data_IF_864802170492
#
_entry.id   IF_864802170492
#
_cell.length_a   1.000
_cell.length_b   1.000
_cell.length_c   1.000
_cell.angle_alpha   90.00
_cell.angle_beta   90.00
_cell.angle_gamma   90.00
#
_symmetry.space_group_name_H-M   'P 1'
#
loop_
_entity.id
_entity.type
_entity.pdbx_description
1 polymer ?
#
# COMPACT_ATOMS: atom_id res chain seq x y z
N UNK A 1 28.32 -21.45 7.41
CA UNK A 1 27.48 -20.20 7.71
C UNK A 1 28.38 -19.48 6.86
N UNK A 2 28.01 -18.85 5.97
CA UNK A 2 29.02 -17.71 5.33
C UNK A 2 28.09 -16.46 6.33
N UNK A 3 28.92 -15.70 6.42
CA UNK A 3 28.84 -14.24 6.79
C UNK A 3 28.53 -13.48 5.89
N UNK A 4 27.44 -13.58 4.93
CA UNK A 4 27.25 -12.09 4.03
C UNK A 4 27.71 -10.88 4.55
N UNK A 5 28.20 -10.02 4.08
CA UNK A 5 28.52 -8.66 4.17
C UNK A 5 27.39 -8.18 4.29
N UNK A 6 26.09 -7.77 4.71
CA UNK A 6 24.85 -7.81 4.67
C UNK A 6 24.45 -6.24 4.83
N UNK A 7 25.41 -5.23 5.45
CA UNK A 7 24.97 -3.93 5.75
C UNK A 7 25.07 -3.28 4.63
N UNK A 8 23.89 -2.86 4.38
CA UNK A 8 23.30 -1.68 3.12
C UNK A 8 22.96 -0.39 4.15
N UNK A 9 23.75 0.62 4.12
CA UNK A 9 23.19 1.81 4.80
C UNK A 9 22.89 2.42 3.49
N UNK A 10 21.70 3.23 3.75
CA UNK A 10 21.60 4.84 2.89
C UNK A 10 22.48 6.06 3.44
N UNK A 11 22.27 6.93 1.94
CA UNK A 11 22.93 8.39 2.58
C UNK A 11 23.00 8.83 4.08
N UNK A 12 21.58 8.23 5.00
CA UNK A 12 21.11 8.82 5.91
C UNK A 12 21.76 7.83 6.98
N UNK A 13 21.94 6.78 6.87
CA UNK A 13 22.81 6.33 7.72
C UNK A 13 21.36 4.96 7.82
N UNK A 14 20.94 5.26 7.40
CA UNK A 14 19.93 3.47 7.54
C UNK A 14 19.76 2.43 7.37
N UNK A 15 19.49 1.55 7.96
CA UNK A 15 19.86 0.26 7.50
C UNK A 15 18.86 -0.78 7.24
N UNK A 16 19.22 -1.37 6.01
CA UNK A 16 18.27 -1.98 5.34
C UNK A 16 18.21 -3.95 5.74
N UNK A 17 16.73 -4.06 5.93
CA UNK A 17 16.89 -5.84 5.50
C UNK A 17 17.50 -6.02 4.52
N UNK A 18 18.09 -6.99 4.25
CA UNK A 18 18.29 -8.02 3.50
C UNK A 18 17.82 -9.56 2.89
N UNK A 19 17.55 -9.68 1.62
CA UNK A 19 16.88 -10.96 1.29
C UNK A 19 18.04 -11.75 0.59
N UNK A 20 17.87 -12.95 1.05
CA UNK A 20 19.09 -13.63 0.78
C UNK A 20 18.35 -15.40 0.25
N UNK A 21 18.52 -15.77 -0.68
CA UNK A 21 18.64 -16.96 -1.18
C UNK A 21 19.51 -17.93 -0.68
N UNK A 22 19.26 -18.77 -0.03
CA UNK A 22 19.53 -20.46 0.54
C UNK A 22 18.73 -21.44 0.77
N UNK A 23 19.79 -22.12 -0.29
CA UNK A 23 19.28 -23.65 -0.72
C UNK A 23 17.74 -23.60 -1.18
N UNK A 24 17.53 -22.58 -2.21
CA UNK A 24 16.31 -22.35 -3.18
C UNK A 24 15.53 -21.30 -2.06
N UNK A 25 15.31 -21.16 -0.98
CA UNK A 25 14.79 -20.11 -0.05
C UNK A 25 14.70 -19.07 0.28
N UNK A 26 13.81 -18.06 0.21
CA UNK A 26 14.30 -17.35 0.49
C UNK A 26 14.21 -16.58 2.12
N UNK A 27 15.09 -15.75 2.76
CA UNK A 27 15.41 -15.04 4.14
C UNK A 27 15.51 -14.25 4.28
N UNK A 28 15.26 -13.09 5.25
CA UNK A 28 15.75 -11.77 5.76
C UNK A 28 16.51 -12.00 6.25
N UNK A 29 17.69 -10.66 6.35
CA UNK A 29 18.44 -10.99 7.71
C UNK A 29 18.81 -9.29 8.00
N UNK A 30 19.09 -8.76 9.03
CA UNK A 30 19.55 -7.71 9.39
C UNK A 30 20.88 -7.56 9.12
N UNK A 31 21.50 -6.26 9.80
CA UNK A 31 23.05 -5.86 9.46
C UNK A 31 24.11 -6.60 10.15
N UNK A 32 23.36 -7.72 11.53
CA UNK A 32 23.88 -8.27 12.16
C UNK A 32 23.86 -9.27 11.71
N UNK A 33 23.32 -9.91 10.98
CA UNK A 33 23.22 -11.27 9.88
C UNK A 33 21.95 -12.13 10.68
N UNK A 34 21.33 -11.30 11.86
CA UNK A 34 19.85 -12.16 11.94
C UNK A 34 19.01 -12.17 11.25
N UNK A 35 18.26 -13.21 11.70
CA UNK A 35 17.04 -13.51 10.66
C UNK A 35 16.05 -13.24 11.13
N UNK A 36 15.28 -12.70 10.14
CA UNK A 36 14.00 -11.30 10.26
C UNK A 36 12.72 -12.28 10.05
N UNK A 37 11.93 -12.02 10.79
CA UNK A 37 10.38 -12.40 10.44
C UNK A 37 9.76 -11.32 10.09
N UNK A 38 8.03 -11.55 9.95
CA UNK A 38 6.94 -10.36 9.48
C UNK A 38 7.12 -9.56 8.39
N UNK A 39 6.94 -8.65 8.33
CA UNK A 39 7.15 -7.78 6.98
C UNK A 39 8.28 -7.00 7.17
N UNK A 40 8.93 -6.72 5.93
CA UNK A 40 10.39 -6.51 6.14
C UNK A 40 10.79 -5.50 4.80
N UNK A 41 10.60 -4.58 4.69
CA UNK A 41 11.82 -3.78 3.59
C UNK A 41 13.03 -4.36 3.28
N UNK A 42 12.60 -4.70 1.89
CA UNK A 42 14.13 -5.08 1.25
C UNK A 42 14.92 -4.09 0.17
N UNK A 43 15.40 -2.75 0.68
CA UNK A 43 15.64 -1.58 -0.72
C UNK A 43 16.24 -2.74 -1.76
N UNK A 44 17.19 -2.99 -1.51
CA UNK A 44 18.27 -3.82 -2.57
C UNK A 44 17.31 -4.64 -3.70
N UNK A 45 16.03 -5.22 -3.19
CA UNK A 45 15.01 -5.39 -4.45
C UNK A 45 13.96 -4.47 -4.65
N UNK A 46 14.23 -3.89 -3.73
CA UNK A 46 12.75 -2.49 -3.90
C UNK A 46 11.80 -3.12 -3.94
N UNK A 47 11.17 -3.37 -2.27
CA UNK A 47 9.78 -3.79 -1.59
C UNK A 47 9.50 -4.25 -0.58
N UNK A 48 8.61 -4.43 -0.07
CA UNK A 48 8.06 -5.21 1.20
C UNK A 48 7.88 -6.90 0.85
N UNK A 49 8.61 -7.40 1.47
CA UNK A 49 8.49 -9.19 1.36
C UNK A 49 8.30 -9.02 2.92
N UNK A 50 7.21 -10.76 3.03
CA UNK A 50 6.73 -11.11 4.48
C UNK A 50 7.51 -12.69 4.43
N UNK A 51 8.04 -12.97 5.68
CA UNK A 51 8.38 -14.28 6.28
C UNK A 51 7.70 -14.75 7.65
N UNK A 52 7.88 -15.58 8.08
CA UNK A 52 6.85 -16.57 8.40
C UNK A 52 7.79 -16.61 9.91
N UNK A 53 7.51 -17.23 10.84
CA UNK A 53 8.28 -17.03 12.29
C UNK A 53 9.20 -17.81 12.24
N UNK A 54 9.52 -18.93 11.10
CA UNK A 54 10.53 -19.69 10.74
C UNK A 54 11.50 -19.00 9.92
N UNK A 55 11.09 -18.06 9.35
CA UNK A 55 11.99 -16.63 8.54
C UNK A 55 11.68 -17.48 6.95
N UNK A 56 10.71 -18.31 6.73
CA UNK A 56 10.47 -18.64 4.89
C UNK A 56 9.94 -17.08 4.52
N UNK A 57 10.00 -16.72 3.54
CA UNK A 57 9.28 -16.13 2.65
C UNK A 57 7.84 -16.53 2.06
N UNK A 58 6.53 -16.23 2.57
CA UNK A 58 5.46 -16.32 2.04
C UNK A 58 5.04 -15.44 0.63
N UNK A 59 4.55 -16.05 -0.44
CA UNK A 59 3.50 -15.76 -1.04
C UNK A 59 2.02 -15.78 -1.31
N UNK A 60 1.44 -14.79 -2.09
CA UNK A 60 0.14 -14.64 -2.72
C UNK A 60 -0.21 -13.88 -1.30
N UNK A 61 -1.47 -13.84 -0.65
CA UNK A 61 -2.83 -13.63 0.55
C UNK A 61 -1.92 -13.65 1.76
N UNK A 62 -1.92 -12.76 2.44
CA UNK A 62 -1.24 -12.99 4.05
C UNK A 62 -2.28 -12.38 4.56
N UNK A 63 -2.92 -12.61 5.43
CA UNK A 63 -4.10 -12.24 6.61
C UNK A 63 -3.59 -11.99 7.74
N UNK A 64 -3.83 -10.61 8.90
CA UNK A 64 -2.96 -10.66 9.86
C UNK A 64 -1.49 -10.34 9.88
N UNK A 65 -1.39 -9.42 8.92
CA UNK A 65 0.54 -8.85 8.91
C UNK A 65 -0.01 -7.76 10.17
N UNK A 66 0.86 -8.10 11.12
CA UNK A 66 0.90 -7.08 11.82
C UNK A 66 1.83 -5.68 11.62
N UNK A 67 1.19 -4.46 12.32
CA UNK A 67 1.94 -3.20 11.49
C UNK A 67 1.32 -1.80 12.45
N UNK A 68 2.47 -1.78 13.61
CA UNK A 68 2.03 -1.10 14.80
C UNK A 68 0.90 -1.81 15.55
N UNK A 69 0.01 -1.02 15.92
CA UNK A 69 -1.35 -2.08 16.98
C UNK A 69 -2.70 -3.00 16.27
N UNK A 70 -2.38 -2.77 14.59
CA UNK A 70 -3.58 -3.29 13.75
C UNK A 70 -2.79 -4.15 13.07
N UNK A 71 -3.93 -5.49 12.69
CA UNK A 71 -3.86 -6.10 11.34
C UNK A 71 -4.20 -6.02 10.31
N UNK A 72 -3.23 -6.05 8.88
CA UNK A 72 -3.39 -5.89 7.95
C UNK A 72 -3.77 -7.46 6.80
N UNK A 73 -4.22 -6.99 5.59
CA UNK A 73 -4.05 -7.97 4.71
C UNK A 73 -3.25 -7.73 3.23
N UNK A 74 -2.39 -8.61 3.14
CA UNK A 74 -1.54 -8.11 2.17
C UNK A 74 -1.50 -9.50 0.85
N UNK A 75 -0.94 -8.93 -0.44
CA UNK A 75 -0.65 -10.03 -1.48
C UNK A 75 0.70 -9.66 -1.45
N UNK A 76 1.57 -11.12 -2.08
CA UNK A 76 2.85 -10.86 -2.42
C UNK A 76 2.84 -11.40 -3.85
N UNK A 77 3.54 -11.30 -4.64
CA UNK A 77 3.78 -11.56 -5.77
C UNK A 77 3.90 -13.31 -6.04
N UNK A 78 3.88 -13.80 -6.81
CA UNK A 78 3.96 -15.19 -6.88
C UNK A 78 4.63 -15.71 -8.08
N UNK A 79 4.46 -14.76 -9.36
CA UNK A 79 5.26 -14.95 -10.35
C UNK A 79 6.50 -13.54 -10.64
N UNK A 80 7.36 -14.10 -11.94
CA UNK A 80 8.12 -13.32 -12.58
C UNK A 80 9.38 -12.40 -12.30
N UNK A 81 10.08 -12.96 -11.36
CA UNK A 81 11.26 -12.14 -11.00
C UNK A 81 10.95 -11.28 -9.86
N UNK A 82 9.60 -10.67 -9.76
CA UNK A 82 8.90 -10.24 -8.24
C UNK A 82 8.38 -11.20 -7.32
N UNK A 83 8.78 -12.63 -7.30
CA UNK A 83 8.43 -13.50 -6.62
C UNK A 83 8.60 -13.28 -5.13
N UNK A 84 6.93 -12.94 -4.38
CA UNK A 84 7.14 -12.41 -3.22
C UNK A 84 6.97 -11.14 -2.79
N UNK A 85 7.62 -9.73 -3.67
CA UNK A 85 7.43 -8.82 -3.54
C UNK A 85 5.79 -8.55 -3.24
N UNK A 86 5.35 -7.19 -2.77
CA UNK A 86 4.24 -6.74 -2.44
C UNK A 86 3.92 -6.09 -3.66
N UNK A 87 2.42 -6.45 -3.67
CA UNK A 87 1.65 -6.04 -5.06
C UNK A 87 1.19 -4.59 -5.25
N UNK A 88 1.48 -3.85 -6.48
CA UNK A 88 1.16 -2.92 -6.77
C UNK A 88 -0.19 -3.06 -7.48
N UNK A 89 -1.07 -2.79 -7.38
CA UNK A 89 -2.25 -2.79 -8.45
C UNK A 89 -3.67 -3.02 -8.04
N UNK A 90 -4.60 -3.67 -8.90
CA UNK A 90 -5.84 -4.12 -9.06
C UNK A 90 -5.94 -5.67 -8.87
N UNK A 91 -5.97 -6.54 -8.18
CA UNK A 91 -6.13 -8.17 -8.12
C UNK A 91 -7.54 -8.34 -7.68
N UNK A 92 -8.24 -9.25 -8.37
CA UNK A 92 -9.65 -9.75 -8.49
C UNK A 92 -10.59 -9.09 -7.72
N UNK A 93 -10.79 -7.58 -8.16
CA UNK A 93 -11.25 -6.46 -7.33
C UNK A 93 -11.19 -5.80 -6.44
N UNK A 94 -9.72 -6.21 -5.52
CA UNK A 94 -9.08 -5.75 -4.74
C UNK A 94 -7.97 -4.89 -5.12
N UNK A 95 -7.89 -3.61 -4.21
CA UNK A 95 -6.40 -2.55 -5.03
C UNK A 95 -5.69 -2.92 -3.66
N UNK A 96 -4.30 -2.88 -3.71
CA UNK A 96 -3.26 -3.12 -3.39
C UNK A 96 -2.11 -2.50 -3.70
N UNK A 97 -1.04 -1.81 -2.93
CA UNK A 97 -0.28 -1.27 -2.48
C UNK A 97 0.62 -1.39 -1.79
N UNK A 98 2.15 -1.45 -2.16
CA UNK A 98 3.00 -2.51 -1.92
C UNK A 98 3.01 -3.84 -0.94
N UNK A 99 2.00 -4.37 -1.29
CA UNK A 99 1.63 -5.33 -1.22
C UNK A 99 0.33 -5.40 -0.14
N UNK A 100 0.37 -4.06 0.54
CA UNK A 100 -0.76 -3.71 1.48
C UNK A 100 -2.30 -3.31 0.80
N UNK A 101 -3.37 -3.89 1.15
CA UNK A 101 -4.86 -4.05 0.87
C UNK A 101 -5.25 -2.37 0.84
N UNK A 102 -6.12 -2.06 0.30
CA UNK A 102 -6.56 -0.22 0.41
C UNK A 102 -7.63 -0.41 0.86
N UNK A 103 -7.98 -1.41 2.14
CA UNK A 103 -9.22 -0.91 2.83
C UNK A 103 -9.39 0.53 3.42
N UNK A 104 -10.94 0.75 3.48
CA UNK A 104 -11.82 1.68 4.16
C UNK A 104 -11.67 1.65 5.69
N UNK A 105 -11.73 2.38 6.35
CA UNK A 105 -12.21 2.22 7.67
C UNK A 105 -13.08 1.82 8.14
N UNK A 106 -14.50 2.36 8.04
CA UNK A 106 -15.79 2.46 8.76
C UNK A 106 -16.51 2.28 7.36
N UNK A 107 -16.74 2.80 6.39
CA UNK A 107 -17.38 3.48 5.45
C UNK A 107 -16.91 2.92 3.90
N UNK A 108 -16.96 3.56 3.45
CA UNK A 108 -16.16 3.66 1.55
C UNK A 108 -14.90 5.00 1.68
N UNK A 109 -14.42 4.10 0.93
CA UNK A 109 -12.97 5.57 0.77
C UNK A 109 -12.52 6.02 -0.51
N UNK A 110 -12.15 6.33 -1.49
CA UNK A 110 -11.77 7.19 -2.30
C UNK A 110 -10.05 7.11 -2.28
N UNK A 111 -9.67 6.26 -3.10
CA UNK A 111 -8.64 6.53 -4.08
C UNK A 111 -7.91 7.24 -4.97
N UNK A 112 -6.67 7.72 -5.28
CA UNK A 112 -5.84 7.70 -6.59
C UNK A 112 -5.24 6.99 -6.65
N UNK A 113 -5.32 6.08 -7.93
CA UNK A 113 -3.90 5.32 -8.24
C UNK A 113 -4.13 5.04 -10.09
N UNK A 114 -3.13 5.13 -10.41
CA UNK A 114 -2.48 5.61 -12.00
C UNK A 114 -3.31 6.51 -12.58
N UNK A 115 -3.71 7.28 -11.86
CA UNK A 115 -4.45 8.04 -12.93
C UNK A 115 -5.88 7.92 -12.82
N UNK A 116 -6.45 7.09 -12.18
CA UNK A 116 -7.95 6.64 -12.03
C UNK A 116 -8.12 6.97 -10.28
N UNK A 117 -9.69 7.08 -10.47
CA UNK A 117 -9.82 7.21 -8.92
C UNK A 117 -10.74 6.09 -8.64
N UNK A 118 -10.72 5.24 -7.51
CA UNK A 118 -11.63 3.95 -7.37
C UNK A 118 -12.07 4.14 -6.12
N UNK A 119 -12.95 3.69 -5.53
CA UNK A 119 -13.70 3.68 -4.59
C UNK A 119 -14.17 2.35 -3.69
N UNK A 120 -13.46 2.11 -2.74
CA UNK A 120 -13.29 0.60 -2.10
C UNK A 120 -13.97 0.83 -0.66
N UNK A 121 -14.15 -0.69 -0.20
CA UNK A 121 -15.06 -0.98 0.94
C UNK A 121 -14.19 -1.37 2.37
N UNK A 122 -14.17 -1.70 3.35
CA UNK A 122 -13.49 -1.62 4.18
C UNK A 122 -12.42 -3.35 4.30
N UNK A 123 -12.87 -3.83 3.04
CA UNK A 123 -12.05 -5.11 2.58
C UNK A 123 -11.17 -4.70 1.69
N UNK A 124 -11.22 -3.26 0.88
CA UNK A 124 -10.50 -3.16 0.22
C UNK A 124 -10.89 -3.40 -1.39
N UNK A 125 -12.16 -4.14 -1.61
CA UNK A 125 -13.02 -4.04 -2.84
C UNK A 125 -13.67 -2.96 -3.40
N UNK A 126 -12.98 -2.95 -4.60
CA UNK A 126 -13.13 -1.79 -5.21
C UNK A 126 -15.21 -1.95 -5.74
N UNK A 127 -16.08 -0.81 -5.77
CA UNK A 127 -17.17 -0.54 -6.15
C UNK A 127 -17.35 -0.54 -7.24
N UNK A 128 -18.54 -1.15 -8.06
CA UNK A 128 -18.34 -1.19 -9.35
C UNK A 128 -19.81 -0.32 -9.55
N UNK A 129 -20.40 -0.66 -9.27
CA UNK A 129 -22.34 -0.03 -9.14
C UNK A 129 -22.12 1.61 -8.46
N UNK A 130 -22.82 2.59 -10.00
CA UNK A 130 -23.26 3.67 -9.44
C UNK A 130 -24.49 4.15 -8.48
N UNK A 131 -24.17 4.20 -7.33
CA UNK A 131 -25.53 4.46 -6.20
C UNK A 131 -24.62 5.47 -5.02
N UNK A 132 -25.40 5.28 -4.09
CA UNK A 132 -25.31 6.25 -2.91
C UNK A 132 -24.18 5.63 -2.31
N UNK A 133 -23.25 6.11 -1.32
CA UNK A 133 -22.42 5.61 -0.56
C UNK A 133 -22.00 6.56 0.56
N UNK A 134 -21.53 6.33 1.59
CA UNK A 134 -21.15 6.76 2.58
C UNK A 134 -20.09 7.14 2.67
N UNK A 135 -19.40 7.79 2.62
CA UNK A 135 -17.72 8.23 2.60
C UNK A 135 -16.99 8.70 3.21
N UNK A 136 -15.82 8.33 3.93
CA UNK A 136 -15.38 8.71 5.04
C UNK A 136 -13.85 9.59 4.58
N UNK A 137 -13.75 10.23 3.54
CA UNK A 137 -12.53 10.73 3.02
C UNK A 137 -12.80 12.18 3.99
N UNK A 138 -11.83 12.63 4.44
CA UNK A 138 -12.08 13.33 5.03
C UNK A 138 -11.86 15.14 4.01
N UNK A 139 -13.03 16.15 4.42
CA UNK A 139 -12.91 17.03 3.40
C UNK A 139 -14.57 17.06 2.66
N UNK A 140 -14.48 15.98 2.47
CA UNK A 140 -15.98 15.06 1.17
C UNK A 140 -16.71 13.93 2.28
N UNK A 141 -16.31 14.07 3.47
CA UNK A 141 -17.15 12.70 4.10
C UNK A 141 -18.81 13.14 4.77
N UNK A 142 -19.68 12.18 4.08
CA UNK A 142 -20.81 12.73 4.39
C UNK A 142 -21.41 10.88 4.02
N UNK A 143 -22.90 11.02 4.37
CA UNK A 143 -23.27 9.41 3.98
C UNK A 143 -24.41 10.03 2.76
N UNK A 144 -24.92 8.91 2.19
CA UNK A 144 -25.37 8.92 1.23
C UNK A 144 -25.28 9.75 -0.01
N UNK A 145 -23.72 10.07 -0.36
CA UNK A 145 -22.68 10.56 -0.98
C UNK A 145 -23.12 9.92 -2.65
N UNK A 146 -23.99 10.63 -4.01
CA UNK A 146 -24.07 10.21 -5.32
C UNK A 146 -22.58 9.92 -5.87
N UNK A 147 -22.43 8.47 -6.22
CA UNK A 147 -21.37 8.08 -6.93
C UNK A 147 -21.44 7.59 -8.05
N UNK A 148 -21.07 8.35 -9.46
CA UNK A 148 -20.72 7.73 -10.14
C UNK A 148 -19.86 6.61 -10.69
N UNK A 149 -20.05 5.52 -11.13
CA UNK A 149 -18.50 4.59 -11.42
C UNK A 149 -19.12 3.88 -12.98
N UNK A 150 -17.79 3.62 -13.57
CA UNK A 150 -17.64 2.90 -14.88
C UNK A 150 -16.44 2.60 -14.99
N UNK A 151 -16.64 1.35 -15.70
CA UNK A 151 -15.90 0.45 -15.50
C UNK A 151 -14.54 0.44 -14.26
N UNK A 152 -15.16 0.28 -13.22
CA UNK A 152 -14.30 -0.03 -11.72
C UNK A 152 -13.93 1.70 -11.23
N UNK A 153 -13.89 2.74 -12.14
CA UNK A 153 -13.65 4.05 -11.79
C UNK A 153 -14.68 4.78 -11.62
N UNK A 154 -14.35 5.57 -10.63
CA UNK A 154 -15.37 7.43 -10.12
C UNK A 154 -14.99 7.87 -11.28
N UNK A 155 -16.44 8.41 -11.71
CA UNK A 155 -16.64 8.99 -12.58
C UNK A 155 -16.89 10.65 -12.37
N UNK A 156 -17.52 10.54 -11.03
CA UNK A 156 -18.09 11.82 -9.82
C UNK A 156 -18.65 11.31 -9.02
N UNK A 157 -18.24 12.10 -7.53
CA UNK A 157 -18.74 12.07 -7.08
C UNK A 157 -19.58 13.55 -6.25
N UNK A 158 -21.14 13.39 -5.53
CA UNK A 158 -21.43 13.90 -5.62
C UNK A 158 -22.21 14.28 -4.10
N UNK A 159 -21.91 15.80 -3.42
CA UNK A 159 -22.30 15.57 -1.99
C UNK A 159 -23.38 16.64 -1.80
N UNK A 160 -23.89 16.92 -0.81
CA UNK A 160 -25.36 18.05 -0.43
C UNK A 160 -24.79 19.21 -1.03
N UNK A 161 -23.62 19.55 -0.75
CA UNK A 161 -23.43 21.16 -1.70
C UNK A 161 -22.16 20.91 -2.50
N UNK A 162 -21.55 19.94 -3.24
CA UNK A 162 -20.50 19.87 -4.44
C UNK A 162 -20.68 18.69 -5.16
N UNK A 163 -20.78 19.03 -6.54
CA UNK A 163 -20.17 18.02 -7.13
C UNK A 163 -18.81 17.98 -7.41
N UNK A 164 -17.71 17.12 -7.43
CA UNK A 164 -16.58 16.67 -7.51
C UNK A 164 -16.30 15.65 -9.06
N UNK A 165 -15.94 16.50 -9.63
CA UNK A 165 -15.34 14.97 -11.36
C UNK A 165 -14.37 14.72 -10.74
N UNK A 166 -14.29 13.13 -12.03
CA UNK A 166 -12.86 12.63 -11.36
C UNK A 166 -11.53 13.39 -11.59
N UNK A 167 -11.54 14.55 -12.79
CA UNK A 167 -10.36 15.63 -12.77
C UNK A 167 -10.36 16.68 -11.92
N UNK A 168 -11.18 16.77 -10.81
CA UNK A 168 -11.34 17.45 -9.14
C UNK A 168 -10.56 16.78 -8.46
N UNK A 169 -11.04 15.50 -8.42
CA UNK A 169 -10.55 14.65 -7.32
C UNK A 169 -9.12 14.53 -7.55
N UNK A 170 -8.63 14.10 -8.77
CA UNK A 170 -7.15 13.99 -9.55
C UNK A 170 -6.76 15.25 -8.85
N UNK A 171 -7.02 16.53 -8.92
CA UNK A 171 -6.16 17.59 -8.91
C UNK A 171 -6.19 17.66 -7.50
N UNK A 172 -7.12 17.16 -6.24
CA UNK A 172 -6.86 17.64 -4.82
C UNK A 172 -6.22 16.10 -4.41
N UNK A 173 -5.98 14.77 -5.21
CA UNK A 173 -4.99 14.04 -5.28
C UNK A 173 -3.58 14.83 -4.80
N UNK A 174 -2.96 15.19 -6.44
CA UNK A 174 -1.94 15.82 -6.71
C UNK A 174 -1.43 16.91 -5.77
N UNK A 175 -2.56 18.14 -5.62
CA UNK A 175 -2.43 18.54 -4.42
C UNK A 175 -1.53 18.79 -3.42
N UNK A 176 -2.24 17.59 -2.74
CA UNK A 176 -1.83 16.74 -1.25
C UNK A 176 -0.37 16.28 -1.21
N UNK A 177 0.59 16.58 -2.68
CA UNK A 177 1.82 15.89 -2.32
C UNK A 177 2.34 17.50 -2.75
N UNK A 178 2.01 18.30 -2.74
CA UNK A 178 2.76 19.82 -2.91
C UNK A 178 3.26 19.91 -4.07
N UNK A 179 4.47 20.63 -4.36
CA UNK A 179 5.17 20.13 -5.64
C UNK A 179 5.62 18.84 -5.92
N UNK A 180 5.67 17.53 -5.46
CA UNK A 180 5.71 16.50 -5.61
C UNK A 180 5.27 15.82 -6.44
N UNK A 181 5.36 15.23 -7.48
CA UNK A 181 4.10 14.61 -8.88
C UNK A 181 3.87 13.39 -8.33
N UNK A 182 2.76 13.22 -8.33
CA UNK A 182 2.31 11.55 -7.60
C UNK A 182 2.59 10.90 -9.12
N UNK A 183 3.27 9.86 -8.91
CA UNK A 183 3.76 8.90 -10.13
C UNK A 183 2.22 8.19 -9.95
N UNK A 184 2.54 7.28 -11.10
CA UNK A 184 1.80 6.13 -11.65
C UNK A 184 1.81 5.29 -10.97
N UNK A 185 2.58 4.96 -9.87
CA UNK A 185 2.67 4.05 -8.90
C UNK A 185 2.17 4.58 -7.51
N UNK A 186 1.52 5.75 -7.58
CA UNK A 186 1.24 6.57 -6.12
C UNK A 186 -0.28 5.54 -5.92
N UNK A 187 -0.28 5.09 -4.92
CA UNK A 187 -1.63 5.10 -4.17
C UNK A 187 -2.21 6.50 -2.92
N UNK A 188 -2.93 7.04 -2.84
CA UNK A 188 -2.93 8.21 -2.30
C UNK A 188 -4.61 7.99 -2.41
N UNK A 189 -4.98 8.56 -0.66
CA UNK A 189 -6.01 8.71 -0.01
C UNK A 189 -6.63 10.07 -0.48
N UNK A 190 -7.45 10.39 -0.75
CA UNK A 190 -8.43 11.58 -1.28
C UNK A 190 -8.94 12.15 0.32
N UNK A 191 -7.87 12.53 0.89
CA UNK A 191 -8.27 13.20 2.23
C UNK A 191 -6.86 14.21 2.49
N UNK A 192 -8.06 15.27 3.41
CA UNK A 192 -6.77 15.54 4.31
C UNK A 192 -5.34 15.63 5.07
N UNK A 193 -5.78 14.66 5.55
CA UNK A 193 -4.65 13.38 5.97
C UNK A 193 -4.49 11.94 5.55
N UNK A 194 -3.22 12.17 5.12
CA UNK A 194 -2.69 11.15 4.29
C UNK A 194 -2.17 10.37 5.19
N UNK A 195 -2.51 9.66 6.05
CA UNK A 195 -2.15 8.25 6.72
C UNK A 195 -1.96 7.58 5.75
N UNK A 196 -2.55 7.05 4.56
CA UNK A 196 -1.71 6.14 3.52
C UNK A 196 -1.17 7.04 2.48
N UNK A 197 -0.33 6.06 2.57
CA UNK A 197 0.83 6.94 1.68
C UNK A 197 0.98 6.53 0.37
N UNK A 198 1.54 7.22 -0.22
CA UNK A 198 2.07 7.41 -1.34
C UNK A 198 3.42 6.64 -1.56
N UNK A 199 3.74 6.03 -2.73
CA UNK A 199 4.77 5.54 -3.23
C UNK A 199 6.26 6.97 -2.54
N UNK A 200 5.85 8.12 -2.88
CA UNK A 200 6.85 8.76 -2.25
C UNK A 200 7.09 9.47 -1.03
N UNK A 201 6.56 8.68 -0.07
CA UNK A 201 7.03 8.81 1.46
C UNK A 201 7.32 7.66 1.66
N UNK A 202 8.50 6.65 0.79
CA UNK A 202 8.88 5.66 1.53
C UNK A 202 9.22 5.46 2.76
N UNK A 203 9.90 6.36 3.20
CA UNK A 203 10.46 7.08 4.20
C UNK A 203 9.41 6.34 5.33
N UNK A 204 8.60 6.61 5.75
CA UNK A 204 7.23 6.04 6.39
C UNK A 204 7.21 4.27 6.53
N UNK A 205 6.81 3.91 4.93
CA UNK A 205 7.21 2.28 5.39
C UNK A 205 8.40 1.96 5.54
N UNK A 206 9.35 2.38 5.45
CA UNK A 206 10.90 2.10 5.76
C UNK A 206 10.90 2.15 7.68
N UNK A 207 9.61 2.93 8.26
CA UNK A 207 10.36 3.41 10.02
C UNK A 207 9.07 2.06 10.44
N UNK A 208 8.11 1.95 9.35
CA UNK A 208 7.32 0.64 9.68
C UNK A 208 8.08 -0.88 10.22
N UNK A 209 9.23 -0.76 8.86
CA UNK A 209 9.96 -1.95 9.47
C UNK A 209 11.14 -2.19 10.10
N UNK A 210 11.47 -0.44 10.33
CA UNK A 210 12.21 -0.29 11.63
C UNK A 210 12.37 -0.81 12.79
N UNK A 211 10.93 -0.38 13.44
CA UNK A 211 10.34 -0.40 14.53
C UNK A 211 10.23 -2.19 15.60
N UNK A 212 10.72 -2.90 14.55
CA UNK A 212 10.62 -4.15 14.80
C UNK A 212 11.99 -4.47 15.37
N UNK A 213 12.66 -4.08 15.31
CA UNK A 213 14.05 -4.24 16.32
C UNK A 213 14.33 -4.12 17.31
#
# INVERSE_FOLDING_TARGET
GGTADLATYDDDGAVYVQRIKIEGKYFAFNEKGQMQDGLQYCKADGGFYYFDDNGYQKTGRVTSVENDDDDYTFYFNTKNGKNGQGYKGIKDDYLYFNGKRQDADDDYRLFYYDGDIYLTNTKGKIQKSSKKYDIENKGIAEDDVKVEISSKKVQSVETSTKKYTADDLKEIAEAQFGDAKVTDDAIVSIAENLDFLPASQSARWEDIGRKKY
#
